data_IF_291355689665
#
_entry.id   IF_291355689665
#
_cell.length_a   1.000
_cell.length_b   1.000
_cell.length_c   1.000
_cell.angle_alpha   90.00
_cell.angle_beta   90.00
_cell.angle_gamma   90.00
#
_symmetry.space_group_name_H-M   'P 1'
#
loop_
_entity.id
_entity.type
_entity.pdbx_description
1 polymer ?
#
# COMPACT_ATOMS: atom_id res chain seq x y z
N UNK A 1 -7.87 -2.93 -36.90
CA UNK A 1 -6.81 -3.94 -35.57
C UNK A 1 -8.47 -3.26 -34.84
N UNK A 2 -8.29 -4.13 -33.83
CA UNK A 2 -9.28 -3.94 -33.17
C UNK A 2 -9.07 -2.95 -32.38
N UNK A 3 -9.73 -2.32 -31.26
CA UNK A 3 -9.60 -0.81 -30.65
C UNK A 3 -8.90 -0.97 -29.34
N UNK A 4 -8.12 -0.94 -28.44
CA UNK A 4 -7.72 -1.22 -27.38
C UNK A 4 -8.51 0.08 -26.44
N UNK A 5 -9.02 -0.68 -25.79
CA UNK A 5 -10.26 0.32 -24.47
C UNK A 5 -9.42 0.05 -23.32
N UNK A 6 -9.21 0.87 -22.16
CA UNK A 6 -8.55 0.98 -20.93
C UNK A 6 -8.84 1.80 -20.07
N UNK A 7 -9.53 0.91 -18.74
CA UNK A 7 -9.83 1.79 -17.62
C UNK A 7 -8.82 2.29 -16.69
N UNK A 8 -8.43 3.52 -16.84
CA UNK A 8 -7.39 3.73 -16.13
C UNK A 8 -7.95 4.31 -14.21
N UNK A 9 -7.94 3.81 -13.42
CA UNK A 9 -8.35 3.91 -12.22
C UNK A 9 -7.15 4.88 -11.14
N UNK A 10 -8.00 6.32 -10.44
CA UNK A 10 -6.69 7.30 -10.14
C UNK A 10 -6.83 7.04 -8.67
N UNK A 11 -5.77 7.32 -7.94
CA UNK A 11 -5.47 7.33 -5.99
C UNK A 11 -6.78 7.84 -5.53
N UNK A 12 -7.62 7.52 -4.46
CA UNK A 12 -8.11 8.59 -3.93
C UNK A 12 -7.34 9.16 -3.28
N UNK A 13 -7.57 10.74 -3.09
CA UNK A 13 -6.82 11.91 -2.01
C UNK A 13 -6.69 11.31 -0.56
N UNK A 14 -7.35 10.50 0.09
CA UNK A 14 -7.00 10.17 1.07
C UNK A 14 -6.06 9.46 1.38
N UNK A 15 -5.40 8.17 0.28
CA UNK A 15 -4.62 7.36 0.21
C UNK A 15 -3.09 7.98 0.29
N UNK A 16 -3.16 9.55 -0.17
CA UNK A 16 -2.41 10.24 -0.51
C UNK A 16 -1.93 11.42 -0.59
N UNK A 17 -2.54 12.39 0.88
CA UNK A 17 -2.83 13.99 1.31
C UNK A 17 -1.90 14.60 0.51
N UNK A 18 -0.73 14.35 0.67
CA UNK A 18 0.76 15.21 0.50
C UNK A 18 1.50 15.41 -1.03
N UNK A 19 0.85 14.41 -1.85
CA UNK A 19 1.29 14.23 -3.08
C UNK A 19 0.01 14.37 -4.16
N UNK A 20 -1.39 14.35 -4.31
CA UNK A 20 -2.10 14.33 -5.31
C UNK A 20 -2.12 14.79 -6.40
N UNK A 21 -1.47 15.92 -6.08
CA UNK A 21 -0.98 16.85 -7.66
C UNK A 21 0.14 16.04 -8.67
N UNK A 22 1.05 15.22 -7.60
CA UNK A 22 2.25 14.14 -7.94
C UNK A 22 1.36 13.13 -8.70
N UNK A 23 0.20 12.29 -7.72
CA UNK A 23 -0.21 11.23 -8.68
C UNK A 23 -1.30 11.32 -9.70
N UNK A 24 -1.57 12.84 -9.79
CA UNK A 24 -2.12 13.13 -10.72
C UNK A 24 -1.53 13.43 -12.15
N UNK A 25 -0.16 14.06 -11.91
CA UNK A 25 0.72 13.91 -12.93
C UNK A 25 1.21 12.67 -13.65
N UNK A 26 1.80 11.56 -12.57
CA UNK A 26 2.02 11.01 -13.30
C UNK A 26 0.95 10.06 -13.78
N UNK A 27 -0.23 9.51 -13.05
CA UNK A 27 -1.51 8.96 -13.68
C UNK A 27 -1.84 9.46 -15.52
N UNK A 28 -1.60 10.95 -15.48
CA UNK A 28 -2.23 11.50 -16.49
C UNK A 28 -1.13 11.54 -17.76
N UNK A 29 0.22 11.69 -17.26
CA UNK A 29 1.38 11.29 -18.46
C UNK A 29 0.87 9.79 -18.95
N UNK A 30 0.69 8.66 -17.83
CA UNK A 30 0.36 7.41 -18.10
C UNK A 30 -0.32 7.30 -19.26
N UNK A 31 -1.43 7.89 -18.85
CA UNK A 31 -2.68 7.98 -19.97
C UNK A 31 -2.64 9.03 -21.33
N UNK A 32 -1.94 9.77 -21.00
CA UNK A 32 -1.71 10.44 -22.54
C UNK A 32 -0.75 9.62 -23.61
N UNK A 33 0.72 9.22 -22.76
CA UNK A 33 1.35 7.90 -23.66
C UNK A 33 0.66 6.80 -24.07
N UNK A 34 -0.55 6.48 -23.22
CA UNK A 34 -1.09 5.47 -24.27
C UNK A 34 -2.08 5.60 -25.03
N UNK A 35 -2.94 6.86 -24.97
CA UNK A 35 -3.58 7.66 -26.03
C UNK A 35 -2.81 7.80 -27.50
N UNK A 36 -1.88 8.26 -27.21
CA UNK A 36 -0.48 8.51 -28.45
C UNK A 36 -0.57 7.13 -29.22
N UNK A 37 -0.42 6.07 -28.18
CA UNK A 37 -0.08 4.99 -29.28
C UNK A 37 -1.45 4.34 -30.02
N UNK A 38 -2.48 5.02 -29.38
CA UNK A 38 -3.80 4.76 -30.49
C UNK A 38 -4.78 3.52 -29.43
N UNK A 39 -4.21 3.88 -28.09
CA UNK A 39 -5.63 3.06 -26.87
C UNK A 39 -6.30 4.25 -26.18
N UNK A 40 -7.74 4.11 -26.61
CA UNK A 40 -8.56 5.02 -25.83
C UNK A 40 -8.84 4.44 -24.18
N UNK A 41 -8.34 5.59 -23.60
CA UNK A 41 -8.45 5.35 -21.92
C UNK A 41 -9.29 6.51 -21.62
N UNK A 42 -10.51 5.48 -20.26
CA UNK A 42 -11.45 5.91 -20.04
C UNK A 42 -10.65 6.38 -18.10
N UNK A 43 -11.25 7.24 -17.96
CA UNK A 43 -10.49 7.51 -16.48
C UNK A 43 -11.74 7.48 -15.42
N UNK A 44 -11.31 6.65 -14.38
CA UNK A 44 -12.16 6.66 -12.96
C UNK A 44 -11.71 7.07 -12.45
N UNK A 45 -12.47 7.68 -10.75
CA UNK A 45 -12.03 7.36 -9.28
C UNK A 45 -12.24 6.14 -8.56
N UNK A 46 -11.39 6.24 -7.82
CA UNK A 46 -11.74 4.94 -7.13
C UNK A 46 -13.20 4.56 -6.30
N UNK A 47 -13.98 5.91 -6.19
CA UNK A 47 -15.18 5.20 -5.81
C UNK A 47 -16.12 4.78 -7.07
N UNK A 48 -15.77 5.18 -8.49
CA UNK A 48 -16.73 4.93 -9.45
C UNK A 48 -16.21 3.41 -9.51
N UNK A 49 -15.29 3.32 -9.70
CA UNK A 49 -14.85 1.97 -9.56
C UNK A 49 -15.53 0.83 -8.63
N UNK A 50 -15.37 1.20 -7.25
CA UNK A 50 -15.80 0.46 -6.26
C UNK A 50 -17.48 0.13 -6.62
N UNK A 51 -17.86 1.27 -7.50
CA UNK A 51 -19.51 0.99 -7.39
C UNK A 51 -19.69 0.56 -8.80
N UNK A 52 -18.91 -0.25 -9.42
CA UNK A 52 -18.87 -1.17 -10.69
C UNK A 52 -18.82 -0.63 -12.27
N UNK A 53 -18.39 1.09 -12.01
CA UNK A 53 -18.97 1.22 -13.50
C UNK A 53 -17.85 0.98 -14.13
N UNK A 54 -16.93 0.59 -13.80
CA UNK A 54 -15.73 -0.14 -14.89
C UNK A 54 -16.04 -1.38 -15.51
N UNK A 55 -16.03 -1.50 -16.94
CA UNK A 55 -16.49 -2.87 -17.45
C UNK A 55 -14.82 -3.47 -18.44
N UNK A 56 -14.27 -2.36 -19.01
CA UNK A 56 -13.28 -2.90 -19.35
C UNK A 56 -12.01 -4.14 -18.77
N UNK A 57 -11.73 -4.47 -20.28
CA UNK A 57 -10.77 -5.91 -19.92
C UNK A 57 -8.98 -5.89 -19.35
N UNK A 58 -8.96 -4.27 -19.95
CA UNK A 58 -7.96 -3.64 -19.50
C UNK A 58 -7.99 -2.58 -18.47
N UNK A 59 -7.38 -2.90 -17.28
CA UNK A 59 -7.31 -1.69 -16.00
C UNK A 59 -5.48 -1.29 -15.87
N UNK A 60 -5.14 -0.10 -16.25
CA UNK A 60 -4.29 0.65 -15.13
C UNK A 60 -4.71 1.33 -13.75
N UNK A 61 -4.21 1.02 -12.91
CA UNK A 61 -4.40 1.41 -11.55
C UNK A 61 -3.38 2.40 -10.56
N UNK A 62 -3.97 2.92 -9.71
CA UNK A 62 -3.07 3.48 -8.73
C UNK A 62 -3.81 3.40 -7.63
N UNK A 63 -4.70 2.41 -7.16
CA UNK A 63 -5.57 2.04 -5.93
C UNK A 63 -4.49 1.87 -5.01
N UNK A 64 -5.13 2.53 -3.68
CA UNK A 64 -4.81 1.79 -2.40
C UNK A 64 -5.93 1.04 -1.35
N UNK A 65 -7.26 1.62 -2.02
CA UNK A 65 -8.66 1.16 -1.03
C UNK A 65 -8.29 -0.11 -0.64
N UNK A 66 -9.09 -0.54 0.34
CA UNK A 66 -8.80 -2.28 0.69
C UNK A 66 -10.00 -2.91 -0.62
N UNK A 67 -11.25 -2.39 -0.87
CA UNK A 67 -12.15 -2.87 -0.97
C UNK A 67 -11.85 -2.56 -2.81
N UNK A 68 -11.32 -1.61 -2.97
CA UNK A 68 -10.74 -1.59 -5.07
C UNK A 68 -9.65 -2.61 -4.64
N UNK A 69 -9.03 -2.88 -4.25
CA UNK A 69 -7.64 -3.94 -3.90
C UNK A 69 -8.43 -6.06 -4.30
N UNK A 70 -9.54 -5.43 -3.52
CA UNK A 70 -10.11 -6.62 -3.15
C UNK A 70 -10.79 -7.20 -5.09
N UNK A 71 -11.54 -5.87 -5.12
CA UNK A 71 -12.36 -6.37 -6.40
C UNK A 71 -11.10 -6.36 -8.04
N UNK A 72 -9.65 -5.63 -7.90
CA UNK A 72 -8.67 -5.32 -8.56
C UNK A 72 -8.48 -7.15 -8.99
N UNK A 73 -7.93 -7.66 -7.76
CA UNK A 73 -8.03 -9.75 -7.22
C UNK A 73 -8.54 -10.23 -8.34
N UNK A 74 -10.21 -9.65 -7.69
CA UNK A 74 -11.55 -10.78 -8.58
C UNK A 74 -11.31 -10.26 -9.52
N UNK A 75 -10.71 -9.23 -10.22
CA UNK A 75 -10.70 -8.87 -11.22
C UNK A 75 -9.65 -9.62 -12.32
N UNK A 76 -8.68 -10.05 -11.86
CA UNK A 76 -7.55 -10.96 -12.09
C UNK A 76 -7.63 -12.39 -12.27
N UNK A 77 -8.69 -12.66 -11.00
CA UNK A 77 -8.96 -14.02 -11.20
C UNK A 77 -9.92 -14.45 -12.30
N UNK A 78 -10.79 -13.08 -12.79
CA UNK A 78 -11.70 -13.31 -14.03
C UNK A 78 -10.75 -13.25 -15.20
N UNK A 79 -9.42 -13.14 -14.96
CA UNK A 79 -9.07 -12.98 -16.33
C UNK A 79 -8.43 -11.74 -17.03
N UNK A 80 -8.68 -10.46 -16.58
CA UNK A 80 -8.93 -8.94 -16.48
C UNK A 80 -7.15 -8.93 -16.77
N UNK A 81 -6.77 -7.92 -17.30
CA UNK A 81 -5.32 -7.37 -17.40
C UNK A 81 -5.08 -6.42 -16.21
N UNK A 82 -4.89 -6.73 -14.96
CA UNK A 82 -4.69 -5.80 -13.91
C UNK A 82 -3.20 -5.17 -14.11
N UNK A 83 -3.27 -3.90 -14.18
CA UNK A 83 -1.67 -2.95 -13.87
C UNK A 83 -1.43 -1.44 -13.05
N UNK A 84 -1.63 -1.69 -11.70
CA UNK A 84 -0.80 -2.82 -11.10
C UNK A 84 -1.60 -4.02 -10.48
N UNK A 85 -1.46 -5.07 -9.89
CA UNK A 85 -2.02 -6.13 -9.46
C UNK A 85 -2.44 -6.01 -8.28
N UNK A 86 -3.27 -6.24 -8.12
CA UNK A 86 -4.17 -6.21 -6.58
C UNK A 86 -3.99 -7.03 -6.03
N UNK A 87 -2.69 -8.29 -5.94
CA UNK A 87 -2.22 -8.94 -5.05
C UNK A 87 -0.61 -8.39 -5.02
N UNK A 88 -0.54 -7.42 -6.10
CA UNK A 88 1.06 -6.48 -6.07
C UNK A 88 0.88 -5.81 -5.10
N UNK A 89 -0.72 -4.94 -5.25
CA UNK A 89 -0.45 -3.92 -4.81
C UNK A 89 -0.79 -4.25 -2.53
N UNK A 90 -1.57 -5.25 -2.70
CA UNK A 90 -1.51 -6.05 -1.54
C UNK A 90 -0.17 -6.34 -0.25
N UNK A 91 0.28 -7.32 -1.37
CA UNK A 91 1.83 -7.42 -1.21
C UNK A 91 2.87 -6.26 -0.59
N UNK A 92 2.76 -4.93 -1.28
CA UNK A 92 3.18 -3.94 -0.90
C UNK A 92 2.72 -2.98 0.39
N UNK A 93 2.09 -4.06 1.33
CA UNK A 93 1.76 -3.28 2.96
C UNK A 93 2.80 -4.00 3.38
N UNK A 94 3.31 -3.16 4.47
CA UNK A 94 4.89 -3.25 5.25
C UNK A 94 4.49 -4.39 6.18
N UNK A 95 3.73 -4.85 6.41
CA UNK A 95 3.87 -6.09 7.52
C UNK A 95 3.85 -7.20 6.26
N UNK A 96 3.05 -6.83 5.34
CA UNK A 96 2.77 -8.39 4.61
C UNK A 96 4.05 -8.37 3.68
N UNK A 97 4.55 -7.68 3.02
CA UNK A 97 6.04 -7.18 2.50
C UNK A 97 7.57 -7.81 3.34
N UNK A 98 7.34 -7.29 4.78
CA UNK A 98 8.54 -7.83 6.07
C UNK A 98 8.24 -9.45 6.01
N UNK A 99 6.94 -9.52 5.99
CA UNK A 99 6.65 -11.54 6.01
C UNK A 99 6.94 -11.95 4.89
N UNK A 100 7.16 -11.61 4.11
CA UNK A 100 7.62 -12.33 2.61
C UNK A 100 8.80 -11.99 2.27
N UNK A 101 9.66 -10.86 2.72
CA UNK A 101 11.02 -10.94 2.95
C UNK A 101 12.02 -11.77 3.80
N UNK A 102 11.62 -11.90 5.07
CA UNK A 102 11.56 -12.71 6.39
C UNK A 102 11.42 -14.00 5.64
N UNK A 103 10.51 -14.63 4.85
CA UNK A 103 10.59 -16.15 4.65
C UNK A 103 11.51 -16.21 3.40
N UNK A 104 12.03 -15.13 2.78
CA UNK A 104 12.77 -15.10 1.83
C UNK A 104 14.64 -15.20 1.89
N UNK A 105 15.18 -15.52 0.75
CA UNK A 105 16.36 -15.61 0.97
C UNK A 105 17.08 -14.44 0.55
N UNK A 106 16.68 -13.05 0.47
CA UNK A 106 16.69 -12.09 0.15
C UNK A 106 17.28 -11.09 1.44
N UNK A 107 18.49 -10.68 1.36
CA UNK A 107 19.48 -9.51 2.31
C UNK A 107 18.17 -8.30 2.85
N UNK A 108 17.78 -8.25 3.93
CA UNK A 108 16.92 -7.04 4.78
C UNK A 108 17.37 -7.17 6.20
N UNK A 109 17.37 -6.05 6.88
CA UNK A 109 17.06 -5.68 8.21
C UNK A 109 16.78 -6.54 9.00
N UNK A 110 17.21 -6.78 10.07
CA UNK A 110 16.15 -7.61 11.29
C UNK A 110 15.16 -7.03 11.46
N UNK A 111 14.28 -7.70 11.60
CA UNK A 111 12.69 -6.69 11.85
C UNK A 111 11.88 -7.75 12.57
N UNK A 112 11.06 -6.81 13.33
CA UNK A 112 9.74 -7.72 14.33
C UNK A 112 8.65 -7.26 14.08
N UNK A 113 7.64 -8.05 13.65
CA UNK A 113 6.53 -7.73 13.56
C UNK A 113 5.73 -8.10 14.77
N UNK A 114 5.20 -6.55 15.44
CA UNK A 114 3.89 -6.56 17.06
C UNK A 114 2.87 -5.99 16.49
N UNK A 115 2.04 -6.51 17.56
CA UNK A 115 0.66 -5.42 17.80
C UNK A 115 0.73 -4.52 18.65
N UNK A 116 0.33 -3.22 18.22
CA UNK A 116 0.45 -2.56 18.95
C UNK A 116 -0.32 -2.36 20.23
N UNK A 117 -0.89 -3.25 21.28
CA UNK A 117 -1.27 -3.03 22.37
C UNK A 117 -0.87 -4.41 23.30
N UNK A 118 0.47 -5.03 22.57
CA UNK A 118 0.97 -5.71 23.56
C UNK A 118 2.40 -5.39 24.10
N UNK A 119 2.60 -5.99 25.46
CA UNK A 119 4.24 -5.82 25.45
C UNK A 119 4.94 -6.22 25.35
N UNK A 120 5.88 -5.31 24.35
CA UNK A 120 7.14 -5.66 23.55
C UNK A 120 8.53 -5.37 24.00
N UNK A 121 8.70 -5.12 25.04
CA UNK A 121 9.95 -4.97 25.63
C UNK A 121 10.86 -6.03 26.10
N UNK A 122 10.64 -6.80 26.32
CA UNK A 122 11.37 -8.47 26.42
C UNK A 122 11.37 -8.96 25.07
N UNK A 123 10.67 -8.50 23.96
CA UNK A 123 10.58 -9.34 22.95
C UNK A 123 11.66 -8.26 22.08
N UNK A 124 11.72 -7.10 22.05
CA UNK A 124 13.04 -5.98 21.79
C UNK A 124 14.19 -7.10 21.81
N UNK A 125 14.50 -6.84 23.98
CA UNK A 125 15.97 -6.97 24.25
C UNK A 125 16.55 -8.79 23.59
N UNK A 126 15.10 -9.45 24.01
CA UNK A 126 15.66 -10.93 23.23
C UNK A 126 15.68 -11.09 21.53
N UNK A 127 15.51 -10.12 21.11
CA UNK A 127 15.71 -9.50 19.91
C UNK A 127 16.92 -9.40 19.55
N UNK A 128 17.87 -8.72 20.20
CA UNK A 128 18.89 -7.60 20.76
C UNK A 128 18.36 -6.13 19.74
N UNK A 129 17.68 -5.73 19.95
CA UNK A 129 17.32 -4.50 19.49
C UNK A 129 17.46 -3.42 20.69
N UNK A 130 18.70 -2.72 20.60
CA UNK A 130 18.72 -1.58 21.64
C UNK A 130 18.24 -0.34 20.93
N UNK A 131 18.45 -0.13 19.40
CA UNK A 131 17.12 1.14 18.70
C UNK A 131 17.03 0.08 17.45
N UNK A 132 15.96 1.12 17.03
CA UNK A 132 15.28 0.63 16.00
C UNK A 132 14.38 1.60 15.44
N UNK A 133 13.69 1.46 14.38
CA UNK A 133 12.80 2.43 13.43
C UNK A 133 11.22 1.29 13.80
N UNK A 134 10.79 2.32 14.53
CA UNK A 134 9.22 1.62 14.72
C UNK A 134 8.23 2.07 13.29
N UNK A 135 7.70 1.61 12.41
CA UNK A 135 7.06 1.67 11.12
C UNK A 135 5.59 1.38 11.18
N UNK A 136 4.40 1.72 11.20
CA UNK A 136 2.95 1.61 10.92
C UNK A 136 2.83 0.00 10.64
N UNK A 137 2.39 -0.77 10.33
CA UNK A 137 2.28 -1.96 9.92
C UNK A 137 1.33 -2.61 8.92
N UNK A 138 0.31 -1.64 9.10
CA UNK A 138 -1.32 -1.83 8.10
C UNK A 138 -1.65 -0.83 7.05
N UNK A 139 -0.43 0.29 6.69
CA UNK A 139 -0.42 0.93 5.57
C UNK A 139 0.70 1.78 5.54
N UNK A 140 1.10 2.43 4.51
CA UNK A 140 2.06 3.35 3.96
C UNK A 140 2.21 4.88 5.31
N UNK A 141 3.18 5.16 5.46
CA UNK A 141 3.22 6.48 6.23
C UNK A 141 2.45 8.05 5.50
N UNK A 142 0.97 8.39 6.16
CA UNK A 142 0.72 9.19 6.17
C UNK A 142 1.06 10.43 6.92
N UNK A 143 1.29 10.11 8.10
CA UNK A 143 1.68 11.49 8.92
C UNK A 143 3.39 10.83 8.91
N UNK A 144 4.49 11.85 9.66
CA UNK A 144 5.66 12.04 9.69
C UNK A 144 5.63 11.09 10.64
N UNK A 145 4.89 10.52 12.28
CA UNK A 145 5.10 10.01 13.13
C UNK A 145 5.11 8.70 13.17
N UNK A 146 4.56 8.09 11.53
CA UNK A 146 4.13 6.71 11.10
C UNK A 146 5.35 5.75 10.79
N UNK A 147 6.30 6.90 11.38
CA UNK A 147 7.75 5.79 11.18
C UNK A 147 8.46 6.87 11.72
N UNK A 148 9.23 6.31 12.87
CA UNK A 148 9.77 6.85 14.31
C UNK A 148 11.17 6.33 14.22
N UNK A 149 12.24 6.69 14.76
CA UNK A 149 13.74 5.99 15.06
C UNK A 149 13.62 6.28 16.79
N UNK A 150 13.37 4.88 17.76
CA UNK A 150 13.49 5.13 19.09
C UNK A 150 14.98 4.31 19.22
N UNK A 151 15.19 4.45 20.18
CA UNK A 151 17.08 4.58 20.70
C UNK A 151 16.53 3.81 22.28
N UNK A 152 15.55 3.47 22.73
CA UNK A 152 16.02 2.68 23.65
C UNK A 152 14.13 1.54 23.83
N UNK A 153 13.99 0.27 24.28
CA UNK A 153 12.75 -0.36 24.48
C UNK A 153 11.66 0.54 24.76
N UNK A 154 12.04 1.51 26.13
CA UNK A 154 10.85 1.86 26.44
C UNK A 154 10.35 2.35 25.48
N UNK A 155 11.17 3.64 24.85
CA UNK A 155 10.61 4.62 23.58
C UNK A 155 9.79 3.83 22.62
N UNK A 156 9.95 2.81 22.15
CA UNK A 156 8.98 1.48 21.49
C UNK A 156 7.89 1.54 21.87
N UNK A 157 7.87 1.12 23.70
CA UNK A 157 6.75 0.78 24.13
C UNK A 157 5.80 1.95 24.18
N UNK A 158 6.41 3.08 24.23
CA UNK A 158 5.43 4.72 24.01
C UNK A 158 4.93 4.29 22.93
N UNK A 159 5.74 4.34 21.85
CA UNK A 159 5.00 4.85 20.58
C UNK A 159 4.46 3.62 20.04
N UNK A 160 4.21 2.74 20.65
CA UNK A 160 3.02 1.83 19.92
C UNK A 160 2.23 1.91 21.06
N UNK A 161 2.27 2.59 22.09
CA UNK A 161 0.73 2.86 22.63
C UNK A 161 0.38 3.76 22.01
N UNK A 162 0.81 4.95 21.41
CA UNK A 162 0.58 6.46 20.97
C UNK A 162 -0.16 5.44 19.15
N UNK A 163 0.39 4.71 18.75
CA UNK A 163 -0.18 3.94 17.62
C UNK A 163 -1.81 3.09 17.87
N UNK A 164 -1.71 2.44 18.91
CA UNK A 164 -2.85 2.19 19.28
C UNK A 164 -4.09 2.91 19.93
N UNK A 165 -3.26 4.13 20.38
CA UNK A 165 -4.29 4.97 20.70
C UNK A 165 -5.06 5.84 18.88
N UNK A 166 -4.22 5.67 18.82
CA UNK A 166 -4.85 6.14 16.67
C UNK A 166 -5.30 5.17 16.03
N UNK A 167 -6.08 3.59 16.55
CA UNK A 167 -6.15 2.50 15.96
C UNK A 167 -5.56 1.97 14.74
N UNK A 168 -4.14 2.22 14.86
CA UNK A 168 -2.95 1.48 13.70
C UNK A 168 -2.77 0.12 14.85
N UNK A 169 -3.62 -0.70 14.29
CA UNK A 169 -3.37 -2.34 15.18
C UNK A 169 -1.78 -3.25 14.83
N UNK A 170 -1.05 -2.72 13.72
CA UNK A 170 0.02 -3.47 13.87
C UNK A 170 1.28 -2.45 13.13
N UNK A 171 2.49 -2.63 13.57
CA UNK A 171 4.04 -2.38 13.61
C UNK A 171 4.79 -3.48 13.34
N UNK A 172 5.77 -2.76 12.88
CA UNK A 172 7.29 -3.57 12.21
C UNK A 172 8.47 -2.24 12.84
#
# INVERSE_FOLDING_TARGET
>A
MAEITIAGIMRAGAYSPNHIGNDAAIFNAVAENLRKRGCIVNIYSEDQFIAGNVTENIIVNMCREQKSIALLQQMEDAGKIVINSGYGIENCTRERMTRILMGSNIPQPQSLMVNTNEMIIDSLEKGGFTQCWIKRGDFHAIHKEDVSFVRHPQEAQELLHEYFLRGIKRAV
#
